data_IF_285948394061
#
_entry.id   IF_285948394061
#
_cell.length_a   1.000
_cell.length_b   1.000
_cell.length_c   1.000
_cell.angle_alpha   90.00
_cell.angle_beta   90.00
_cell.angle_gamma   90.00
#
_symmetry.space_group_name_H-M   'P 1'
#
loop_
_entity.id
_entity.type
_entity.pdbx_description
1 polymer ?
#
# COMPACT_ATOMS: atom_id res chain seq x y z
N UNK A 1 36.24 -35.93 -0.12
CA UNK A 1 35.94 -35.70 0.73
C UNK A 1 36.04 -33.53 0.52
N UNK A 2 35.03 -33.38 -0.63
CA UNK A 2 35.20 -31.93 -0.92
C UNK A 2 34.34 -30.94 -2.14
N UNK A 3 32.85 -32.24 -1.79
CA UNK A 3 32.43 -31.95 -2.62
C UNK A 3 31.19 -31.81 -2.16
N UNK A 4 30.53 -31.56 -0.84
CA UNK A 4 29.59 -31.11 0.13
C UNK A 4 29.20 -30.11 0.67
N UNK A 5 30.24 -28.65 0.13
CA UNK A 5 30.46 -27.81 1.08
C UNK A 5 30.43 -26.50 -0.07
N UNK A 6 29.80 -26.81 -1.40
CA UNK A 6 29.56 -25.47 -2.33
C UNK A 6 28.45 -25.11 -3.02
N UNK A 7 26.98 -25.71 -2.71
CA UNK A 7 26.09 -25.41 -3.25
C UNK A 7 24.59 -25.50 -2.19
N UNK A 8 25.04 -25.21 -0.92
CA UNK A 8 23.83 -24.74 -0.23
C UNK A 8 23.41 -23.24 -0.41
N UNK A 9 23.28 -23.01 -1.57
CA UNK A 9 22.83 -21.84 -1.95
C UNK A 9 21.55 -22.02 -1.08
N UNK A 10 21.05 -20.80 0.02
CA UNK A 10 19.98 -20.84 0.88
C UNK A 10 18.40 -21.08 0.04
N UNK A 11 18.05 -21.86 -0.41
CA UNK A 11 16.84 -22.03 -0.99
C UNK A 11 15.68 -20.63 0.41
N UNK A 12 15.30 -19.88 -0.44
CA UNK A 12 14.53 -19.24 1.20
C UNK A 12 13.07 -19.87 0.69
N UNK A 13 12.59 -20.15 1.86
CA UNK A 13 11.77 -21.19 2.03
C UNK A 13 10.14 -20.53 1.21
N UNK A 14 9.45 -21.41 0.66
CA UNK A 14 8.47 -21.12 -0.24
C UNK A 14 7.38 -20.48 0.61
N UNK A 15 7.87 -20.86 2.03
CA UNK A 15 6.75 -20.31 2.88
C UNK A 15 6.76 -18.88 3.43
N UNK A 16 8.54 -18.80 3.97
CA UNK A 16 8.81 -17.87 4.18
C UNK A 16 8.79 -16.21 2.57
N UNK A 17 8.70 -16.28 1.55
CA UNK A 17 7.87 -15.62 0.55
C UNK A 17 6.50 -15.32 0.68
N UNK A 18 5.55 -16.19 0.99
CA UNK A 18 4.28 -16.05 1.19
C UNK A 18 3.86 -15.20 1.92
N UNK A 19 4.88 -15.48 3.08
CA UNK A 19 4.37 -14.56 4.12
C UNK A 19 4.86 -13.09 3.84
N UNK A 20 5.60 -13.20 3.53
CA UNK A 20 6.54 -11.69 3.26
C UNK A 20 5.73 -10.93 1.77
N UNK A 21 4.70 -11.80 0.96
CA UNK A 21 4.06 -11.24 -0.02
C UNK A 21 2.49 -11.00 1.09
N UNK A 22 1.92 -11.56 1.80
CA UNK A 22 0.97 -11.53 2.43
C UNK A 22 1.21 -10.32 3.52
N UNK A 23 2.50 -9.84 3.79
CA UNK A 23 2.60 -9.05 4.45
C UNK A 23 2.69 -7.75 3.96
N UNK A 24 3.03 -7.33 2.49
CA UNK A 24 2.79 -6.43 1.84
C UNK A 24 1.23 -6.02 1.11
N UNK A 25 1.21 -7.23 0.77
CA UNK A 25 -0.77 -6.92 0.83
C UNK A 25 -1.18 -6.08 1.76
N UNK A 26 -1.19 -6.89 3.00
CA UNK A 26 -1.78 -6.39 4.72
C UNK A 26 -1.12 -5.24 4.90
N UNK A 27 -0.17 -4.68 4.39
CA UNK A 27 0.54 -3.27 4.87
C UNK A 27 -0.26 -2.13 3.53
N UNK A 28 -0.37 -2.62 2.53
CA UNK A 28 -1.19 -1.88 1.61
C UNK A 28 -2.59 -1.60 1.64
N UNK A 29 -3.32 -2.65 2.37
CA UNK A 29 -4.50 -3.00 2.50
C UNK A 29 -4.97 -1.77 3.82
N UNK A 30 -3.71 -1.84 4.65
CA UNK A 30 -3.93 -1.05 6.01
C UNK A 30 -3.63 0.33 5.89
N UNK A 31 -2.63 0.23 5.18
CA UNK A 31 -2.48 2.42 4.49
C UNK A 31 -4.11 2.88 3.59
N UNK A 32 -4.80 2.00 3.12
CA UNK A 32 -6.03 2.20 2.17
C UNK A 32 -6.87 2.41 3.26
N UNK A 33 -7.29 1.56 3.70
CA UNK A 33 -8.67 1.42 4.85
C UNK A 33 -8.44 2.24 6.43
N UNK A 34 -7.33 2.97 6.42
CA UNK A 34 -6.48 3.95 7.66
C UNK A 34 -6.94 5.27 6.64
N UNK A 35 -6.74 5.31 5.58
CA UNK A 35 -7.28 6.29 4.49
C UNK A 35 -8.50 7.03 4.64
N UNK A 36 -9.16 5.70 4.26
CA UNK A 36 -10.65 5.49 3.76
C UNK A 36 -11.39 6.16 5.16
N UNK A 37 -11.23 5.74 5.80
CA UNK A 37 -11.64 5.72 7.24
C UNK A 37 -11.90 7.54 7.70
N UNK A 38 -10.96 8.26 7.33
CA UNK A 38 -10.95 9.44 7.36
C UNK A 38 -11.35 9.93 6.48
N UNK A 39 -12.13 9.73 5.37
CA UNK A 39 -12.72 10.58 4.43
C UNK A 39 -13.53 11.41 4.93
N UNK A 40 -14.27 10.96 5.88
CA UNK A 40 -15.56 11.73 6.77
C UNK A 40 -15.70 13.07 7.36
N UNK A 41 -14.56 12.94 7.99
CA UNK A 41 -13.93 13.72 8.98
C UNK A 41 -13.04 14.95 7.94
N UNK A 42 -12.27 14.52 7.02
CA UNK A 42 -11.68 15.27 6.08
C UNK A 42 -12.26 15.90 5.51
N UNK A 43 -13.63 15.58 5.01
CA UNK A 43 -14.76 16.42 4.23
C UNK A 43 -15.34 17.53 5.23
N UNK A 44 -15.39 17.34 6.13
CA UNK A 44 -15.86 18.29 7.09
C UNK A 44 -14.84 19.13 7.66
N UNK A 45 -13.26 19.00 7.77
CA UNK A 45 -12.47 19.72 7.94
C UNK A 45 -12.09 20.50 6.62
N UNK A 46 -12.03 20.55 5.37
CA UNK A 46 -11.83 20.63 4.07
C UNK A 46 -13.56 21.45 3.98
N UNK A 47 -14.54 21.45 4.16
CA UNK A 47 -15.26 22.64 4.27
C UNK A 47 -16.24 21.95 2.40
N UNK A 48 -15.92 20.81 2.10
CA UNK A 48 -16.37 20.27 0.77
C UNK A 48 -17.86 19.79 0.70
N UNK A 49 -18.32 20.04 -0.73
CA UNK A 49 -19.42 19.35 -0.63
C UNK A 49 -19.31 18.19 -1.40
N UNK A 50 -20.34 17.40 -1.77
CA UNK A 50 -20.07 15.43 -2.25
C UNK A 50 -19.74 15.73 -3.06
N UNK A 51 -20.17 16.98 -4.14
CA UNK A 51 -19.46 17.39 -5.72
C UNK A 51 -18.02 17.32 -5.57
N UNK A 52 -17.61 18.18 -4.53
CA UNK A 52 -16.12 18.70 -4.49
C UNK A 52 -15.39 17.60 -4.30
N UNK A 53 -15.69 16.75 -2.93
CA UNK A 53 -15.20 15.50 -3.05
C UNK A 53 -14.97 14.46 -3.85
N UNK A 54 -16.06 13.81 -4.41
CA UNK A 54 -16.35 13.44 -5.53
C UNK A 54 -15.21 13.41 -6.90
N UNK A 55 -15.29 14.87 -6.87
CA UNK A 55 -13.73 15.39 -8.11
C UNK A 55 -12.81 15.05 -7.49
N UNK A 56 -12.40 15.31 -6.40
CA UNK A 56 -11.30 14.91 -5.78
C UNK A 56 -10.61 13.85 -5.47
N UNK A 57 -11.45 12.68 -5.22
CA UNK A 57 -11.63 11.70 -4.55
C UNK A 57 -10.88 10.81 -6.44
N UNK A 58 -11.38 11.45 -7.49
CA UNK A 58 -10.79 10.64 -8.23
C UNK A 58 -9.17 11.07 -8.99
N UNK A 59 -8.48 11.93 -7.85
CA UNK A 59 -7.41 12.09 -8.13
C UNK A 59 -6.53 10.84 -8.14
N UNK A 60 -6.99 10.32 -7.25
CA UNK A 60 -6.27 9.14 -6.65
C UNK A 60 -6.18 7.59 -7.85
N UNK A 61 -7.39 7.44 -8.66
CA UNK A 61 -7.62 6.44 -9.51
C UNK A 61 -6.47 7.34 -11.64
N UNK A 62 -7.26 8.22 -11.45
CA UNK A 62 -6.28 9.10 -12.22
C UNK A 62 -4.33 8.96 -12.03
N UNK A 63 -4.42 9.24 -10.79
CA UNK A 63 -2.48 9.41 -10.33
C UNK A 63 -2.46 7.53 -10.85
N UNK A 64 -2.87 6.52 -10.32
CA UNK A 64 -2.75 5.00 -10.59
C UNK A 64 -2.49 5.06 -12.13
N UNK A 65 -3.51 5.35 -13.47
CA UNK A 65 -3.64 5.03 -14.31
C UNK A 65 -2.39 5.83 -15.09
N UNK A 66 -2.04 7.22 -14.67
CA UNK A 66 -1.12 7.81 -15.47
C UNK A 66 0.46 7.17 -15.27
N UNK A 67 0.51 6.48 -14.15
CA UNK A 67 1.68 5.51 -13.98
C UNK A 67 1.65 4.04 -14.60
N UNK A 68 1.00 3.53 -14.52
CA UNK A 68 0.59 2.70 -15.02
C UNK A 68 1.63 1.87 -15.96
N UNK A 69 2.07 2.54 -16.88
CA UNK A 69 2.56 1.72 -18.38
C UNK A 69 4.28 1.93 -17.34
N UNK A 70 5.04 2.87 -16.39
CA UNK A 70 5.93 3.47 -16.18
C UNK A 70 5.87 2.04 -15.08
N UNK A 71 4.84 2.15 -14.14
CA UNK A 71 5.15 0.53 -13.36
C UNK A 71 5.50 -0.73 -13.96
N UNK A 72 4.88 -0.91 -15.14
CA UNK A 72 5.13 -1.82 -15.78
C UNK A 72 6.78 -2.23 -16.39
N UNK A 73 6.81 -0.95 -16.73
CA UNK A 73 8.11 -1.11 -17.25
C UNK A 73 9.39 -0.56 -16.58
N UNK A 74 9.18 -0.31 -15.44
CA UNK A 74 10.07 -0.37 -14.57
C UNK A 74 10.52 -1.79 -13.61
N UNK A 75 9.28 -2.30 -13.34
CA UNK A 75 9.22 -3.41 -12.64
C UNK A 75 10.05 -4.59 -13.94
N UNK A 76 10.04 -4.69 -15.21
CA UNK A 76 10.69 -5.64 -16.06
C UNK A 76 12.10 -4.84 -15.89
N UNK A 77 12.43 -4.29 -15.94
CA UNK A 77 13.82 -3.68 -15.75
C UNK A 77 14.63 -3.59 -15.21
N UNK A 78 13.85 -3.57 -13.29
CA UNK A 78 14.57 -3.37 -12.54
C UNK A 78 14.09 -4.71 -11.36
N UNK A 79 12.65 -5.54 -12.04
CA UNK A 79 12.30 -6.73 -11.07
C UNK A 79 11.71 -5.97 -10.02
N UNK A 80 10.41 -6.83 -9.55
CA UNK A 80 9.10 -6.35 -8.93
C UNK A 80 9.60 -6.51 -7.19
N UNK A 81 10.85 -7.48 -6.98
CA UNK A 81 10.93 -7.28 -5.68
C UNK A 81 11.69 -6.14 -5.59
N UNK A 82 12.37 -5.45 -5.99
CA UNK A 82 13.07 -4.24 -5.68
C UNK A 82 12.46 -3.03 -5.73
N UNK A 83 11.78 -2.91 -7.26
CA UNK A 83 10.72 -1.89 -6.64
C UNK A 83 9.26 -1.82 -5.91
N UNK A 84 8.99 -2.94 -5.48
CA UNK A 84 8.14 -3.16 -4.13
C UNK A 84 9.00 -2.61 -3.07
N UNK A 85 10.09 -3.01 -3.09
CA UNK A 85 10.94 -2.85 -1.88
C UNK A 85 11.12 -1.27 -1.18
N UNK A 86 11.72 -0.29 -2.64
CA UNK A 86 11.84 1.33 -2.56
C UNK A 86 10.29 1.71 -2.66
N UNK A 87 9.47 0.69 -2.97
CA UNK A 87 8.44 1.90 -3.01
C UNK A 87 7.09 1.73 -1.63
N UNK A 88 7.23 0.42 -1.32
CA UNK A 88 6.26 0.57 -0.03
C UNK A 88 6.56 1.40 1.38
N UNK A 89 7.87 1.82 1.44
CA UNK A 89 7.94 2.92 2.60
C UNK A 89 7.23 4.35 1.94
N UNK A 90 7.67 4.80 0.92
CA UNK A 90 6.97 5.70 0.00
C UNK A 90 5.58 6.06 -0.03
N UNK A 91 5.04 4.06 -0.39
CA UNK A 91 3.49 4.70 -0.24
C UNK A 91 2.97 5.00 1.15
N UNK A 92 3.43 4.74 2.06
CA UNK A 92 2.98 4.91 3.61
C UNK A 92 3.33 6.53 3.91
N UNK A 93 4.57 7.03 3.43
CA UNK A 93 4.28 8.68 3.26
C UNK A 93 3.77 9.15 2.78
N UNK A 94 3.40 8.79 1.82
CA UNK A 94 2.27 9.23 0.77
C UNK A 94 0.83 9.40 2.01
N UNK A 95 0.64 8.15 2.53
CA UNK A 95 -0.50 7.98 3.17
C UNK A 95 -0.30 9.69 4.12
N UNK A 96 0.60 10.23 4.59
CA UNK A 96 0.81 11.33 6.08
C UNK A 96 0.71 12.54 5.27
N UNK A 97 1.03 12.23 3.86
CA UNK A 97 0.42 13.70 2.94
C UNK A 97 -0.70 14.18 2.97
N UNK A 98 -1.58 13.10 3.18
CA UNK A 98 -3.19 13.04 2.82
C UNK A 98 -3.38 14.02 4.37
N UNK A 99 -2.91 13.52 5.50
CA UNK A 99 -3.37 14.30 6.82
C UNK A 99 -2.80 15.89 6.87
N UNK A 100 -2.13 16.18 6.32
CA UNK A 100 -1.50 17.71 6.05
C UNK A 100 -2.26 18.49 4.96
N UNK A 101 -3.35 17.58 4.47
CA UNK A 101 -4.21 18.67 3.80
C UNK A 101 -4.48 19.62 4.28
N UNK A 102 -4.95 21.03 3.74
CA UNK A 102 -5.56 22.00 4.13
C UNK A 102 -6.90 22.77 3.36
N UNK A 103 -6.47 22.58 2.08
CA UNK A 103 -7.75 22.49 1.16
C UNK A 103 -8.20 21.33 0.66
N UNK A 104 -9.09 21.75 -0.42
CA UNK A 104 -9.61 20.59 -1.62
C UNK A 104 -9.00 20.49 -2.22
N UNK A 105 -7.70 21.13 -3.12
CA UNK A 105 -6.80 21.04 -4.19
C UNK A 105 -5.52 20.48 -3.82
N UNK A 106 -5.33 20.90 -2.20
CA UNK A 106 -3.56 20.22 -1.68
C UNK A 106 -4.06 18.81 -1.49
N UNK A 107 -5.57 17.96 -0.73
CA UNK A 107 -5.95 16.95 -0.45
C UNK A 107 -5.97 16.49 -2.44
N UNK A 108 -6.77 16.90 -2.96
CA UNK A 108 -5.90 16.41 -4.74
C UNK A 108 -4.73 15.75 -5.12
N UNK A 109 -4.00 16.58 -4.72
CA UNK A 109 -2.57 16.32 -5.29
C UNK A 109 -1.83 15.49 -4.10
N UNK A 110 -2.14 14.90 -2.94
CA UNK A 110 -1.80 14.24 -2.18
C UNK A 110 -2.63 13.11 -2.39
N UNK A 111 -3.84 12.87 -2.89
CA UNK A 111 -4.29 11.62 -3.56
C UNK A 111 -3.69 11.18 -4.83
N UNK A 112 -3.34 12.38 -5.83
CA UNK A 112 -2.65 11.91 -7.04
C UNK A 112 -1.23 11.01 -6.41
N UNK A 113 -0.75 11.92 -5.65
CA UNK A 113 1.07 11.15 -5.26
C UNK A 113 0.13 9.53 -4.74
N UNK A 114 -0.64 9.83 -4.07
CA UNK A 114 -0.84 8.70 -3.41
C UNK A 114 -1.01 7.05 -4.25
N UNK A 115 -1.85 7.31 -5.23
CA UNK A 115 -2.07 6.85 -6.40
C UNK A 115 -0.97 6.56 -7.26
N UNK A 116 -0.14 7.22 -7.61
CA UNK A 116 1.37 6.95 -8.40
C UNK A 116 1.89 6.14 -7.89
N UNK A 117 2.32 6.17 -6.18
CA UNK A 117 2.98 5.51 -5.41
C UNK A 117 2.39 4.25 -4.79
N UNK A 118 0.96 4.49 -5.10
CA UNK A 118 -0.03 2.99 -5.12
C UNK A 118 0.19 2.20 -5.89
N UNK A 119 0.25 2.79 -7.28
CA UNK A 119 0.50 2.06 -8.32
C UNK A 119 1.50 1.05 -8.64
N UNK A 120 2.74 2.12 -8.63
CA UNK A 120 4.39 1.38 -8.59
C UNK A 120 3.93 0.23 -7.64
N UNK A 121 3.48 0.20 -6.11
CA UNK A 121 3.27 -1.06 -5.56
C UNK A 121 2.37 -2.02 -5.79
N UNK A 122 1.37 -1.65 -6.19
CA UNK A 122 0.67 -2.33 -6.93
C UNK A 122 0.89 -3.55 -7.91
N UNK A 123 1.39 -3.01 -8.86
CA UNK A 123 2.23 -3.81 -10.07
C UNK A 123 2.99 -4.48 -9.30
N UNK A 124 4.10 -4.52 -8.42
CA UNK A 124 5.19 -4.84 -8.30
C UNK A 124 4.67 -6.05 -7.34
N UNK A 125 4.11 -5.79 -6.55
CA UNK A 125 3.33 -6.42 -5.43
C UNK A 125 2.28 -7.36 -6.05
N UNK A 126 1.50 -7.76 -7.22
CA UNK A 126 1.02 -8.76 -8.18
C UNK A 126 1.89 -9.41 -8.58
N UNK A 127 2.90 -8.73 -9.44
CA UNK A 127 4.05 -9.76 -9.98
C UNK A 127 4.85 -10.47 -8.86
N UNK A 128 4.95 -10.24 -7.75
CA UNK A 128 5.49 -11.13 -6.25
C UNK A 128 4.27 -11.98 -6.23
N UNK A 129 3.33 -11.72 -6.10
CA UNK A 129 2.13 -12.77 -5.97
C UNK A 129 1.97 -13.47 -6.61
N UNK A 130 2.27 -13.39 -8.52
CA UNK A 130 2.18 -14.42 -9.34
C UNK A 130 2.92 -15.08 -9.65
N UNK A 131 4.28 -14.64 -8.99
CA UNK A 131 5.62 -15.54 -8.56
C UNK A 131 5.57 -16.37 -7.62
N UNK A 132 4.92 -15.79 -6.34
CA UNK A 132 4.63 -17.23 -5.50
C UNK A 132 3.51 -18.29 -6.05
N UNK A 133 2.45 -18.12 -6.14
CA UNK A 133 1.80 -19.03 -7.03
C UNK A 133 2.37 -19.45 -7.72
N UNK A 134 3.10 -19.67 -9.07
CA UNK A 134 3.81 -20.30 -8.97
C UNK A 134 5.04 -21.33 -9.24
N UNK A 135 5.54 -20.89 -7.91
CA UNK A 135 6.54 -21.73 -7.05
C UNK A 135 5.82 -22.53 -6.09
N UNK A 136 4.54 -22.29 -5.93
CA UNK A 136 3.48 -23.04 -5.04
C UNK A 136 2.85 -24.14 -6.04
N UNK A 137 2.87 -23.98 -7.32
CA UNK A 137 1.74 -24.77 -8.27
C UNK A 137 0.25 -25.04 -7.93
N UNK A 138 -0.08 -23.75 -6.88
CA UNK A 138 -1.53 -23.74 -6.75
C UNK A 138 -1.95 -22.28 -6.71
N UNK A 139 -3.52 -22.15 -6.88
CA UNK A 139 -4.00 -20.64 -6.80
C UNK A 139 -3.81 -20.19 -5.84
N UNK A 140 -3.26 -19.36 -5.09
CA UNK A 140 -3.22 -18.95 -4.19
C UNK A 140 -3.12 -17.53 -4.39
N UNK A 141 -3.32 -16.41 -5.31
CA UNK A 141 -3.72 -15.02 -5.10
C UNK A 141 -4.70 -14.44 -4.35
N UNK A 142 -5.91 -15.58 -4.35
CA UNK A 142 -7.35 -15.00 -3.89
C UNK A 142 -6.90 -14.88 -2.14
N UNK A 143 -5.72 -15.32 -1.53
CA UNK A 143 -5.55 -15.64 0.13
C UNK A 143 -4.80 -14.37 -0.06
N UNK A 144 -4.06 -13.76 -0.91
CA UNK A 144 -3.26 -12.44 -1.25
C UNK A 144 -4.43 -11.10 -0.98
N UNK A 145 -5.44 -11.20 -1.70
CA UNK A 145 -6.60 -10.15 -1.84
C UNK A 145 -7.23 -10.47 -0.23
N UNK A 146 -7.30 -11.56 0.08
CA UNK A 146 -8.15 -11.78 1.22
C UNK A 146 -7.27 -11.12 2.50
N UNK A 147 -5.69 -11.49 2.13
CA UNK A 147 -5.03 -10.21 3.83
C UNK A 147 -4.83 -8.74 3.35
N UNK A 148 -4.87 -8.80 2.07
CA UNK A 148 -5.08 -7.04 1.93
C UNK A 148 -6.76 -6.70 2.29
N UNK A 149 -7.59 -6.85 2.58
CA UNK A 149 -9.17 -6.55 2.77
C UNK A 149 -9.45 -6.66 3.90
N UNK A 150 -8.15 -8.21 4.79
CA UNK A 150 -8.03 -8.17 6.26
C UNK A 150 -6.66 -6.44 6.57
N UNK A 151 -6.09 -6.07 6.04
CA UNK A 151 -5.27 -4.83 6.16
C UNK A 151 -6.32 -3.64 5.97
N UNK A 152 -7.61 -3.47 5.32
CA UNK A 152 -8.15 -2.80 5.00
C UNK A 152 -9.00 -2.51 6.20
N UNK A 153 -9.67 -3.57 6.73
CA UNK A 153 -10.54 -3.86 7.92
C UNK A 153 -9.53 -2.82 9.14
N UNK A 154 -8.75 -3.55 9.23
CA UNK A 154 -7.51 -3.50 10.37
C UNK A 154 -7.35 -1.39 10.63
N UNK A 155 -7.17 -1.18 9.42
CA UNK A 155 -6.84 0.06 8.94
C UNK A 155 -7.88 1.07 9.25
N UNK A 156 -9.26 0.38 8.83
CA UNK A 156 -10.56 1.13 9.04
C UNK A 156 -10.81 1.30 10.56
N UNK A 157 -11.16 -0.12 11.42
CA UNK A 157 -11.05 -0.38 12.65
C UNK A 157 -10.15 0.78 13.56
N UNK A 158 -8.59 0.43 13.17
CA UNK A 158 -7.58 1.50 14.14
C UNK A 158 -7.95 2.97 13.59
N UNK A 159 -8.12 3.61 12.38
CA UNK A 159 -8.76 4.73 12.36
C UNK A 159 -9.97 5.22 13.43
N UNK A 160 -10.75 4.53 13.03
CA UNK A 160 -12.32 4.84 13.76
C UNK A 160 -12.11 4.52 15.27
N UNK A 161 -10.85 4.06 15.90
CA UNK A 161 -10.85 4.13 17.14
C UNK A 161 -10.22 5.68 17.75
N UNK A 162 -9.37 5.44 16.79
CA UNK A 162 -8.48 6.94 16.91
C UNK A 162 -9.09 8.53 16.35
N UNK A 163 -10.48 8.13 15.72
CA UNK A 163 -11.38 9.31 15.48
C UNK A 163 -11.94 9.18 17.21
N UNK A 164 -12.98 8.23 17.49
CA UNK A 164 -13.00 8.41 18.96
C UNK A 164 -12.29 8.92 20.29
N UNK A 165 -10.99 8.65 19.85
CA UNK A 165 -10.02 9.82 20.54
C UNK A 165 -9.47 10.99 20.24
N UNK A 166 -10.26 11.56 19.29
CA UNK A 166 -9.88 13.10 19.13
C UNK A 166 -8.82 12.92 18.73
N UNK A 167 -8.28 12.11 18.01
CA UNK A 167 -6.89 11.75 17.00
C UNK A 167 -6.80 12.90 15.68
N UNK A 168 -5.95 13.49 15.44
CA UNK A 168 -6.39 14.09 13.98
C UNK A 168 -5.68 12.99 13.04
N UNK A 169 -6.22 13.02 11.99
CA UNK A 169 -5.79 12.22 10.59
C UNK A 169 -4.47 12.19 10.58
N UNK A 170 -3.62 13.14 10.56
CA UNK A 170 -2.23 13.22 10.38
C UNK A 170 -1.53 12.44 11.38
N UNK A 171 -1.62 11.92 12.45
CA UNK A 171 -1.29 11.54 13.96
C UNK A 171 -1.57 10.17 13.25
N UNK A 172 -2.94 9.54 12.85
CA UNK A 172 -3.11 8.33 12.53
C UNK A 172 -2.02 7.83 12.01
N UNK A 173 -2.01 8.60 10.65
CA UNK A 173 -1.27 7.97 9.18
C UNK A 173 0.20 7.84 9.13
N UNK A 174 0.76 8.84 10.37
CA UNK A 174 2.34 8.91 11.07
C UNK A 174 2.58 7.32 11.82
N UNK A 175 1.18 7.51 12.48
CA UNK A 175 1.44 5.61 13.22
C UNK A 175 1.26 4.75 12.05
N UNK A 176 0.35 4.66 11.29
CA UNK A 176 0.73 3.62 10.38
C UNK A 176 1.74 3.45 9.60
N UNK A 177 2.56 4.75 8.92
CA UNK A 177 3.52 4.52 8.51
C UNK A 177 4.86 4.16 9.42
N UNK A 178 4.64 4.74 10.71
CA UNK A 178 5.63 4.00 11.61
C UNK A 178 5.83 2.64 11.94
N UNK A 179 4.61 1.84 12.08
CA UNK A 179 4.44 0.85 11.50
C UNK A 179 4.56 -0.04 10.59
N UNK A 180 4.57 0.45 9.24
CA UNK A 180 4.62 -0.15 8.30
C UNK A 180 6.43 -0.21 7.83
N UNK A 181 6.77 0.96 7.93
CA UNK A 181 8.27 1.26 8.23
C UNK A 181 9.19 0.15 9.12
N UNK A 182 9.08 0.05 10.14
CA UNK A 182 9.43 -1.19 11.32
C UNK A 182 9.78 -2.70 10.78
N UNK A 183 8.52 -2.56 9.60
CA UNK A 183 8.44 -4.31 9.19
C UNK A 183 8.53 -4.06 7.40
N UNK A 184 8.76 -3.45 7.07
CA UNK A 184 9.77 -3.50 5.20
C UNK A 184 10.89 -3.83 5.40
#
# INVERSE_FOLDING_TARGET
MSDSLTVQKESISRHRIRVAVSFFYFAQGLCFGSWASRIPEIKVQLHLSDAQLGSILLSLPLGQLLTMPFSGRLVTAFGSRRILTAFAPFYAVALTTIGLATTGWHLALCLLLFGIVGNLCNISLNTQAVAAEKMYGSPIMTSFHGVWSLGGLSGALLGMGLVKLHQVPFVHFCLITSLVWLHI
#
